data_IF_715622300981
#
_entry.id   IF_715622300981
#
_cell.length_a   1.000
_cell.length_b   1.000
_cell.length_c   1.000
_cell.angle_alpha   90.00
_cell.angle_beta   90.00
_cell.angle_gamma   90.00
#
_symmetry.space_group_name_H-M   'P 1'
#
loop_
_entity.id
_entity.type
_entity.pdbx_description
1 polymer ?
#
# COMPACT_ATOMS: atom_id res chain seq x y z
N UNK A 1 8.89 -41.02 -14.37
CA UNK A 1 7.87 -40.00 -13.79
C UNK A 1 8.01 -39.11 -12.87
N UNK A 2 8.44 -37.66 -12.87
CA UNK A 2 8.62 -36.65 -11.75
C UNK A 2 7.31 -36.25 -11.52
N UNK A 3 7.34 -36.80 -10.22
CA UNK A 3 5.89 -35.77 -9.32
C UNK A 3 6.66 -34.89 -8.49
N UNK A 4 6.88 -33.49 -8.46
CA UNK A 4 7.47 -32.79 -7.49
C UNK A 4 6.20 -31.97 -6.87
N UNK A 5 5.67 -32.72 -5.72
CA UNK A 5 4.65 -32.14 -4.80
C UNK A 5 4.89 -31.19 -4.53
N UNK A 6 5.03 -29.53 -4.74
CA UNK A 6 5.04 -28.08 -4.12
C UNK A 6 3.98 -27.75 -3.28
N UNK A 7 3.70 -28.49 -1.88
CA UNK A 7 2.77 -28.00 -1.32
C UNK A 7 2.42 -26.40 -1.44
N UNK A 8 1.25 -26.20 -2.18
CA UNK A 8 0.26 -25.24 -2.36
C UNK A 8 0.31 -24.86 -1.08
N UNK A 9 1.11 -22.99 -0.76
CA UNK A 9 0.99 -22.66 0.41
C UNK A 9 -0.16 -21.75 0.58
N UNK A 10 -1.07 -22.09 0.82
CA UNK A 10 -2.41 -21.27 0.67
C UNK A 10 -1.97 -20.14 1.68
N UNK A 11 -2.15 -18.97 0.45
CA UNK A 11 -2.09 -17.88 1.43
C UNK A 11 -3.22 -17.51 2.82
N UNK A 12 -2.03 -17.75 3.71
CA UNK A 12 -2.81 -17.39 5.53
C UNK A 12 -3.25 -16.01 5.48
N UNK A 13 -4.58 -15.94 5.46
CA UNK A 13 -5.29 -14.96 5.64
C UNK A 13 -5.27 -14.05 4.42
N UNK A 14 -6.30 -13.95 3.35
CA UNK A 14 -6.52 -13.26 2.19
C UNK A 14 -5.89 -11.71 2.92
N UNK A 15 -4.78 -10.90 3.07
CA UNK A 15 -4.66 -9.78 3.78
C UNK A 15 -5.95 -9.15 2.73
N UNK A 16 -6.58 -7.93 3.52
CA UNK A 16 -7.63 -7.56 2.78
C UNK A 16 -6.60 -6.51 1.48
N UNK A 17 -6.61 -6.61 0.20
CA UNK A 17 -6.41 -6.36 -0.89
C UNK A 17 -7.37 -4.60 -0.64
N UNK A 18 -7.11 -3.46 -0.11
CA UNK A 18 -6.88 -2.51 -0.36
C UNK A 18 -6.43 -2.26 -2.42
N UNK A 19 -8.20 -1.69 -2.59
CA UNK A 19 -8.47 -1.48 -3.89
C UNK A 19 -7.87 -0.18 -4.55
N UNK A 20 -7.49 -0.51 -5.60
CA UNK A 20 -7.23 0.95 -6.37
C UNK A 20 -7.70 2.08 -5.41
N UNK A 21 -8.92 2.26 -5.13
CA UNK A 21 -9.70 3.28 -5.28
C UNK A 21 -10.14 4.03 -3.94
N UNK A 22 -8.97 2.71 -3.19
CA UNK A 22 -8.72 2.54 -1.96
C UNK A 22 -7.50 3.38 -1.38
N UNK A 23 -6.51 2.70 -2.15
CA UNK A 23 -5.89 3.75 -2.23
C UNK A 23 -5.20 5.22 -3.08
N UNK A 24 -6.44 5.73 -3.96
CA UNK A 24 -6.63 6.80 -4.22
C UNK A 24 -7.34 7.83 -3.03
N UNK A 25 -8.13 7.29 -2.52
CA UNK A 25 -8.85 7.93 -1.25
C UNK A 25 -8.31 8.20 -0.10
N UNK A 26 -7.11 7.30 0.06
CA UNK A 26 -5.87 7.22 1.33
C UNK A 26 -4.91 8.10 0.59
N UNK A 27 -4.69 8.56 0.05
CA UNK A 27 -3.99 9.79 -0.82
C UNK A 27 -4.25 11.41 -0.72
N UNK A 28 -5.89 11.34 -0.86
CA UNK A 28 -6.34 12.33 -0.56
C UNK A 28 -6.66 12.84 0.65
N UNK A 29 -6.85 11.85 1.45
CA UNK A 29 -6.74 12.11 2.70
C UNK A 29 -5.44 12.65 3.32
N UNK A 30 -4.37 12.08 3.17
CA UNK A 30 -2.83 12.67 3.70
C UNK A 30 -2.83 13.82 2.97
N UNK A 31 -3.06 14.02 1.83
CA UNK A 31 -2.90 15.61 1.32
C UNK A 31 -3.46 16.92 1.86
N UNK A 32 -5.10 15.93 2.05
CA UNK A 32 -5.78 17.19 3.16
C UNK A 32 -5.48 17.45 4.45
N UNK A 33 -4.78 16.34 5.19
CA UNK A 33 -4.12 16.31 6.37
C UNK A 33 -3.03 17.16 6.29
N UNK A 34 -1.84 16.78 5.83
CA UNK A 34 -0.94 18.07 5.35
C UNK A 34 -0.49 19.48 5.23
N UNK A 35 -2.10 19.70 4.74
CA UNK A 35 -2.44 21.34 4.65
C UNK A 35 -2.61 21.94 6.06
N UNK A 36 -3.18 20.91 6.66
CA UNK A 36 -3.70 21.51 8.17
C UNK A 36 -2.70 21.13 9.79
N UNK A 37 -1.39 20.33 8.87
CA UNK A 37 -0.08 20.08 10.02
C UNK A 37 1.02 21.01 9.80
N UNK A 38 1.13 21.78 11.37
CA UNK A 38 2.09 22.35 10.83
C UNK A 38 3.69 21.80 11.43
N UNK A 39 3.86 20.59 11.98
CA UNK A 39 4.90 20.19 12.43
C UNK A 39 5.57 19.58 10.87
N UNK A 40 6.50 19.88 10.97
CA UNK A 40 7.56 19.25 9.60
C UNK A 40 7.92 17.69 10.12
N UNK A 41 7.98 17.13 10.86
CA UNK A 41 8.27 16.18 11.13
C UNK A 41 7.41 15.02 10.98
N UNK A 42 5.73 15.52 11.07
CA UNK A 42 4.53 14.94 10.91
C UNK A 42 4.27 15.21 9.55
N UNK A 43 5.22 15.75 8.52
CA UNK A 43 4.70 16.22 7.25
C UNK A 43 5.99 15.69 6.68
N UNK A 44 7.25 15.44 7.06
CA UNK A 44 8.01 14.26 6.54
C UNK A 44 7.67 12.68 6.48
N UNK A 45 6.51 12.07 7.43
CA UNK A 45 5.88 10.98 7.72
C UNK A 45 4.70 11.18 6.25
N UNK A 46 3.54 12.01 6.70
CA UNK A 46 2.52 11.98 5.75
C UNK A 46 3.35 11.82 4.15
N UNK A 47 4.15 13.25 4.00
CA UNK A 47 5.23 12.39 2.73
C UNK A 47 5.67 11.46 2.09
N UNK A 48 6.60 10.62 3.40
CA UNK A 48 6.56 9.51 2.83
C UNK A 48 5.72 8.51 2.73
N UNK A 49 4.51 8.28 3.60
CA UNK A 49 3.31 7.91 3.16
C UNK A 49 2.70 8.03 2.25
N UNK A 50 2.47 8.93 1.32
CA UNK A 50 1.93 9.11 -0.06
C UNK A 50 2.39 8.86 -0.99
N UNK A 51 3.95 9.22 -0.83
CA UNK A 51 4.69 8.47 -2.02
C UNK A 51 4.89 6.57 -1.75
N UNK A 52 5.36 5.84 -0.55
CA UNK A 52 4.41 4.65 -1.27
C UNK A 52 3.16 4.42 -1.80
N UNK A 53 1.95 5.04 -1.02
CA UNK A 53 0.77 4.48 -1.85
C UNK A 53 0.90 5.40 -3.31
N UNK A 54 1.62 6.09 -3.82
CA UNK A 54 1.63 6.43 -5.05
C UNK A 54 2.01 5.37 -5.70
N UNK A 55 3.29 4.38 -4.83
CA UNK A 55 4.01 3.54 -6.02
C UNK A 55 3.63 2.17 -5.94
N UNK A 56 1.98 2.06 -5.75
CA UNK A 56 1.18 0.91 -6.79
C UNK A 56 1.65 0.37 -7.67
N UNK A 57 2.83 0.26 -7.89
CA UNK A 57 3.18 -0.42 -9.63
C UNK A 57 3.10 -2.38 -8.85
N UNK A 58 1.16 -2.90 -9.48
CA UNK A 58 1.31 -4.15 -9.13
C UNK A 58 2.65 -5.12 -9.15
N UNK A 59 3.22 -5.81 -8.69
CA UNK A 59 4.23 -6.83 -9.07
C UNK A 59 4.29 -7.60 -10.92
N UNK A 60 5.23 -6.42 -11.48
CA UNK A 60 5.69 -6.93 -12.75
C UNK A 60 6.18 -7.94 -12.40
N UNK A 61 5.13 -9.26 -12.97
CA UNK A 61 5.66 -10.51 -13.58
C UNK A 61 5.16 -10.53 -15.02
#
# INVERSE_FOLDING_TARGET
MSDTDTPSKEPSRARALLSTADMKLLRRALESHARNTEDRDELAKINALHHRLGTYVPNAD
#
